data_IF_244474276083
#
_entry.id   IF_244474276083
#
_cell.length_a   1.000
_cell.length_b   1.000
_cell.length_c   1.000
_cell.angle_alpha   90.00
_cell.angle_beta   90.00
_cell.angle_gamma   90.00
#
_symmetry.space_group_name_H-M   'P 1'
#
loop_
_entity.id
_entity.type
_entity.pdbx_description
1 polymer ?
#
# COMPACT_ATOMS: atom_id res chain seq x y z
N UNK A 1 68.95 -21.62 38.67
CA UNK A 1 68.67 -21.95 40.26
C UNK A 1 67.45 -21.97 40.61
N UNK A 2 66.79 -23.57 40.91
CA UNK A 2 66.72 -23.90 42.31
C UNK A 2 65.07 -22.60 42.83
N UNK A 3 64.18 -23.77 42.35
CA UNK A 3 63.03 -24.00 43.67
C UNK A 3 62.12 -23.61 44.31
N UNK A 4 61.03 -23.29 44.26
CA UNK A 4 60.38 -23.74 45.64
C UNK A 4 58.72 -24.10 44.97
N UNK A 5 58.07 -25.58 45.01
CA UNK A 5 57.14 -26.56 45.20
C UNK A 5 56.19 -25.93 46.99
N UNK A 6 55.09 -25.65 46.86
CA UNK A 6 54.77 -25.77 47.96
C UNK A 6 53.04 -25.88 47.82
N UNK A 7 52.34 -27.62 47.70
CA UNK A 7 51.46 -27.94 47.55
C UNK A 7 51.16 -28.04 49.35
N UNK A 8 49.44 -27.71 49.41
CA UNK A 8 48.71 -27.60 50.26
C UNK A 8 47.28 -28.49 50.20
N UNK A 9 47.09 -29.33 50.47
CA UNK A 9 45.96 -29.98 50.65
C UNK A 9 44.93 -30.06 51.33
N UNK A 10 43.53 -30.59 50.35
CA UNK A 10 42.25 -31.20 50.97
C UNK A 10 41.97 -30.52 52.24
N UNK A 11 40.74 -29.97 52.15
CA UNK A 11 39.77 -30.44 53.09
C UNK A 11 38.24 -30.56 52.56
N UNK A 12 37.63 -31.93 52.93
CA UNK A 12 36.32 -32.25 52.24
C UNK A 12 35.45 -31.99 53.29
N UNK A 13 34.14 -30.65 53.07
CA UNK A 13 33.27 -30.86 54.02
C UNK A 13 32.20 -31.07 53.01
N UNK A 14 31.74 -32.14 53.31
CA UNK A 14 30.34 -32.80 52.95
C UNK A 14 29.17 -31.76 53.33
N UNK A 15 28.31 -31.67 52.83
CA UNK A 15 27.40 -30.74 53.27
C UNK A 15 26.22 -31.52 52.50
N UNK A 16 24.98 -32.53 52.89
CA UNK A 16 23.63 -33.16 52.61
C UNK A 16 23.22 -31.75 52.36
N UNK A 17 22.50 -31.29 51.37
CA UNK A 17 21.72 -30.24 51.46
C UNK A 17 20.10 -31.27 50.98
N UNK A 18 19.13 -31.74 51.62
CA UNK A 18 18.16 -32.07 51.46
C UNK A 18 17.47 -31.22 49.95
N UNK A 19 17.33 -32.12 48.54
CA UNK A 19 16.36 -31.12 47.76
C UNK A 19 14.85 -31.43 47.62
N UNK A 20 14.72 -30.08 48.21
CA UNK A 20 13.10 -30.01 48.08
C UNK A 20 12.95 -29.71 46.46
N UNK A 21 11.91 -31.08 46.15
CA UNK A 21 11.39 -30.71 44.54
C UNK A 21 10.26 -29.85 44.43
N UNK A 22 10.40 -28.41 44.91
CA UNK A 22 8.91 -27.91 44.47
C UNK A 22 8.73 -27.96 42.57
N UNK A 23 7.41 -29.07 42.27
CA UNK A 23 6.94 -29.00 41.02
C UNK A 23 6.70 -27.72 40.73
N UNK A 24 7.05 -26.84 40.12
CA UNK A 24 6.45 -25.70 38.80
C UNK A 24 5.94 -25.90 37.89
N UNK A 25 4.35 -26.21 38.14
CA UNK A 25 3.58 -26.50 37.01
C UNK A 25 4.03 -25.54 35.91
N UNK A 26 4.18 -25.83 34.83
CA UNK A 26 4.77 -24.95 33.71
C UNK A 26 3.08 -24.85 33.23
N UNK A 27 2.48 -23.58 33.41
CA UNK A 27 1.03 -22.88 32.85
C UNK A 27 1.67 -23.17 31.01
N UNK A 28 1.60 -24.13 30.39
CA UNK A 28 1.98 -23.79 29.16
C UNK A 28 0.63 -23.08 29.00
N UNK A 29 0.83 -21.79 28.29
CA UNK A 29 0.08 -20.85 27.71
C UNK A 29 -0.32 -21.03 26.33
N UNK A 30 -1.39 -21.51 26.04
CA UNK A 30 -1.87 -22.04 24.97
C UNK A 30 -2.00 -20.89 24.11
N UNK A 31 -1.47 -20.06 22.80
CA UNK A 31 -1.70 -19.36 22.42
C UNK A 31 -3.18 -18.88 22.00
N UNK A 32 -3.90 -17.97 22.75
CA UNK A 32 -5.29 -17.43 22.14
C UNK A 32 -5.41 -16.47 20.74
N UNK A 33 -5.34 -17.95 20.04
CA UNK A 33 -6.04 -17.92 18.59
C UNK A 33 -7.48 -16.59 18.48
N UNK A 34 -6.88 -15.42 19.44
CA UNK A 34 -8.39 -14.58 19.54
C UNK A 34 -7.52 -13.34 18.69
N UNK A 35 -7.45 -13.88 17.47
CA UNK A 35 -7.00 -13.02 16.28
C UNK A 35 -9.07 -12.49 15.98
N UNK A 36 -9.51 -11.36 16.50
CA UNK A 36 -10.69 -11.08 16.30
C UNK A 36 -10.91 -10.79 14.81
N UNK A 37 -11.53 -11.64 14.31
CA UNK A 37 -11.66 -11.49 12.77
C UNK A 37 -12.72 -10.03 12.92
N UNK A 38 -12.29 -9.72 12.53
CA UNK A 38 -12.73 -7.85 12.32
C UNK A 38 -13.94 -8.40 10.88
N UNK A 39 -15.22 -8.33 10.95
CA UNK A 39 -16.17 -8.59 10.19
C UNK A 39 -15.47 -7.96 8.51
N UNK A 40 -14.96 -8.91 8.11
CA UNK A 40 -14.22 -8.89 6.62
C UNK A 40 -14.95 -8.97 6.08
N UNK A 41 -15.79 -8.45 5.04
CA UNK A 41 -16.68 -9.05 4.12
C UNK A 41 -15.81 -10.08 2.88
N UNK A 42 -16.87 -10.68 2.25
CA UNK A 42 -15.63 -11.98 1.78
C UNK A 42 -15.70 -11.06 0.23
N UNK A 43 -14.24 -11.10 0.67
CA UNK A 43 -13.57 -10.74 -0.70
C UNK A 43 -13.06 -11.88 -1.39
N UNK A 44 -13.19 -11.89 -2.73
CA UNK A 44 -13.13 -12.99 -3.85
C UNK A 44 -11.42 -13.04 -3.88
N UNK A 45 -10.74 -13.27 -3.35
CA UNK A 45 -9.16 -12.73 -4.06
C UNK A 45 -8.73 -13.45 -5.11
N UNK A 46 -9.10 -14.76 -5.02
CA UNK A 46 -8.63 -15.48 -6.11
C UNK A 46 -9.41 -14.74 -7.44
N UNK A 47 -10.53 -14.25 -7.64
CA UNK A 47 -10.81 -13.38 -8.27
C UNK A 47 -10.95 -12.02 -8.98
N UNK A 48 -10.15 -11.15 -7.81
CA UNK A 48 -9.91 -10.07 -7.66
C UNK A 48 -8.38 -9.46 -8.25
N UNK A 49 -8.72 -8.88 -9.29
CA UNK A 49 -7.34 -8.94 -10.41
C UNK A 49 -6.65 -7.25 -10.01
N UNK A 50 -5.35 -7.26 -9.53
CA UNK A 50 -4.92 -5.93 -9.57
C UNK A 50 -3.77 -6.20 -10.31
N UNK A 51 -3.29 -4.55 -10.87
CA UNK A 51 -2.20 -4.48 -11.91
C UNK A 51 -1.53 -4.12 -11.27
N UNK A 52 -0.33 -4.36 -10.91
CA UNK A 52 1.20 -3.73 -9.95
C UNK A 52 1.59 -2.73 -11.57
N UNK A 53 1.74 -1.72 -11.74
CA UNK A 53 2.15 -0.87 -12.93
C UNK A 53 3.44 -0.29 -12.26
N UNK A 54 4.39 -0.94 -13.07
CA UNK A 54 6.35 -0.31 -12.78
C UNK A 54 6.10 0.93 -13.16
N UNK A 55 6.51 1.99 -12.71
CA UNK A 55 6.76 2.75 -13.07
C UNK A 55 8.26 3.41 -14.15
N UNK A 56 7.78 4.10 -14.98
CA UNK A 56 9.05 4.17 -15.65
C UNK A 56 9.63 2.80 -16.55
N UNK A 57 10.63 2.94 -17.30
CA UNK A 57 11.26 1.97 -18.31
C UNK A 57 12.76 2.03 -17.83
N UNK A 58 13.25 0.95 -18.34
CA UNK A 58 15.15 0.90 -18.37
C UNK A 58 15.16 1.79 -19.76
N UNK A 59 14.58 2.31 -20.62
CA UNK A 59 15.39 2.82 -21.27
C UNK A 59 14.36 4.92 -21.13
N UNK A 60 14.13 4.59 -19.75
CA UNK A 60 13.35 6.09 -20.00
C UNK A 60 13.18 5.77 -17.98
N UNK A 61 14.06 5.93 -17.64
CA UNK A 61 14.29 4.81 -16.01
C UNK A 61 13.60 6.19 -14.95
N UNK A 62 13.15 7.07 -15.24
CA UNK A 62 12.95 8.00 -14.17
C UNK A 62 13.77 9.05 -13.44
N UNK A 63 13.75 9.71 -11.67
CA UNK A 63 14.65 10.48 -11.78
C UNK A 63 15.65 9.20 -11.15
N UNK A 64 16.62 10.49 -10.99
CA UNK A 64 18.04 9.94 -10.61
C UNK A 64 18.13 9.68 -8.75
N UNK A 65 18.33 8.80 -8.11
CA UNK A 65 19.12 8.92 -7.01
C UNK A 65 20.18 9.97 -5.89
N UNK A 66 19.87 9.93 -5.11
CA UNK A 66 20.68 11.20 -4.84
C UNK A 66 22.23 10.22 -4.45
N UNK A 67 22.37 9.09 -4.92
CA UNK A 67 23.44 8.51 -5.50
C UNK A 67 23.74 8.33 -6.76
N UNK A 68 22.47 8.33 -7.47
CA UNK A 68 23.11 7.86 -9.13
C UNK A 68 22.22 6.89 -9.83
N UNK A 69 21.56 5.94 -8.68
CA UNK A 69 20.74 4.70 -8.98
C UNK A 69 19.25 5.53 -10.18
N UNK A 70 19.19 4.41 -10.75
CA UNK A 70 17.72 4.66 -11.50
C UNK A 70 16.57 4.47 -10.83
N UNK A 71 15.74 5.32 -10.64
CA UNK A 71 14.00 5.28 -10.16
C UNK A 71 13.41 4.07 -10.30
N UNK A 72 13.30 3.66 -11.95
CA UNK A 72 13.05 2.57 -12.45
C UNK A 72 13.52 1.20 -11.06
N UNK A 73 14.58 1.11 -10.60
CA UNK A 73 14.83 -0.18 -10.32
C UNK A 73 14.85 -0.24 -9.02
N UNK A 74 14.41 1.37 -8.32
CA UNK A 74 13.63 1.03 -6.87
C UNK A 74 12.18 0.89 -7.16
N UNK A 75 11.60 1.51 -8.08
CA UNK A 75 9.98 0.69 -8.49
C UNK A 75 9.94 -0.49 -9.10
N UNK A 76 10.88 -1.68 -9.86
CA UNK A 76 10.93 -2.35 -10.15
C UNK A 76 11.33 -3.40 -9.18
N UNK A 77 11.62 -3.39 -8.07
CA UNK A 77 12.24 -4.08 -7.09
C UNK A 77 11.14 -3.94 -5.76
N UNK A 78 10.57 -2.68 -5.73
CA UNK A 78 9.34 -2.69 -4.31
C UNK A 78 8.11 -3.20 -5.07
N UNK A 79 8.00 -3.57 -6.20
CA UNK A 79 6.43 -4.13 -7.27
C UNK A 79 7.26 -5.54 -7.23
N UNK A 80 7.71 -6.07 -7.49
CA UNK A 80 8.37 -7.50 -7.40
C UNK A 80 7.92 -8.05 -5.90
N UNK A 81 8.35 -7.37 -5.13
CA UNK A 81 8.13 -7.43 -3.63
C UNK A 81 6.58 -7.81 -3.37
N UNK A 82 5.74 -7.10 -3.88
CA UNK A 82 4.37 -6.65 -3.59
C UNK A 82 3.69 -7.24 -4.55
N UNK A 83 4.41 -8.24 -5.71
CA UNK A 83 3.39 -9.00 -6.56
C UNK A 83 3.10 -10.39 -5.69
N UNK A 84 4.75 -10.87 -5.23
CA UNK A 84 4.79 -11.56 -4.57
C UNK A 84 3.59 -11.91 -2.58
N UNK A 85 3.87 -10.84 -2.24
CA UNK A 85 2.94 -10.87 -1.05
C UNK A 85 1.75 -11.21 -1.46
N UNK A 86 0.97 -10.24 -2.82
CA UNK A 86 -0.37 -9.87 -3.09
C UNK A 86 -0.43 -11.91 -3.30
N UNK A 87 0.14 -12.82 -4.42
CA UNK A 87 0.06 -13.73 -4.66
C UNK A 87 -0.46 -14.75 -3.79
N UNK A 88 0.70 -14.45 -2.52
CA UNK A 88 0.80 -15.44 -1.59
C UNK A 88 -0.31 -15.27 -0.54
N UNK A 89 -0.55 -14.13 -0.66
CA UNK A 89 -2.46 -13.95 0.22
C UNK A 89 -3.46 -14.15 -0.92
N UNK A 90 -3.13 -14.73 -1.87
CA UNK A 90 -3.94 -15.18 -2.44
C UNK A 90 -5.27 -14.51 -3.91
N UNK A 91 -4.03 -13.61 -3.95
CA UNK A 91 -4.62 -12.55 -5.22
C UNK A 91 -3.86 -13.03 -6.42
N UNK A 92 -4.61 -14.56 -6.76
CA UNK A 92 -3.93 -15.34 -7.84
C UNK A 92 -3.67 -14.64 -9.46
N UNK A 93 -4.74 -13.50 -9.44
CA UNK A 93 -4.84 -12.67 -10.69
C UNK A 93 -4.26 -11.13 -10.65
N UNK A 94 -3.15 -10.88 -10.08
CA UNK A 94 -2.54 -10.46 -9.91
C UNK A 94 -1.32 -9.96 -10.90
N UNK A 95 -1.58 -9.11 -11.68
CA UNK A 95 -0.37 -8.74 -12.96
C UNK A 95 0.88 -7.58 -12.65
N UNK A 96 2.02 -7.97 -12.52
CA UNK A 96 2.93 -7.51 -12.53
C UNK A 96 3.47 -7.26 -14.06
N UNK A 97 3.05 -5.56 -14.09
CA UNK A 97 3.40 -5.09 -15.66
C UNK A 97 4.65 -4.20 -15.41
N UNK A 98 5.68 -4.72 -16.40
CA UNK A 98 6.71 -3.82 -16.75
C UNK A 98 6.28 -3.62 -18.57
N UNK A 99 6.89 -2.66 -18.26
CA UNK A 99 6.72 -2.13 -19.60
C UNK A 99 8.28 -1.44 -20.56
N UNK A 100 8.22 -2.16 -22.21
CA UNK A 100 9.61 -1.37 -22.23
C UNK A 100 9.43 -0.43 -23.77
N UNK A 101 10.73 0.50 -23.75
CA UNK A 101 10.93 1.41 -24.29
C UNK A 101 10.97 3.18 -24.51
N UNK A 102 10.46 3.85 -24.99
CA UNK A 102 10.39 5.41 -25.07
C UNK A 102 9.28 6.02 -23.83
N UNK A 103 9.64 6.54 -22.91
CA UNK A 103 9.00 7.10 -21.84
C UNK A 103 7.01 7.43 -22.48
N UNK A 104 6.91 8.18 -23.43
CA UNK A 104 5.07 8.31 -23.73
C UNK A 104 4.69 7.31 -24.39
N UNK A 105 5.52 6.66 -25.54
CA UNK A 105 5.13 5.31 -26.09
C UNK A 105 4.58 4.17 -24.69
N UNK A 106 5.39 3.95 -24.02
CA UNK A 106 5.76 3.34 -23.06
C UNK A 106 3.93 3.59 -21.89
N UNK A 107 4.23 5.33 -21.46
CA UNK A 107 2.62 4.99 -20.89
C UNK A 107 1.57 4.73 -21.21
N UNK A 108 1.50 5.08 -22.92
CA UNK A 108 0.38 4.50 -23.55
C UNK A 108 0.28 3.30 -23.49
N UNK A 109 0.97 2.27 -23.89
CA UNK A 109 1.63 1.08 -23.99
C UNK A 109 0.83 0.24 -22.28
N UNK A 110 1.15 0.68 -21.58
CA UNK A 110 0.52 -0.08 -20.08
C UNK A 110 -0.97 0.14 -19.60
N UNK A 111 -1.24 2.11 -20.25
CA UNK A 111 -2.50 2.38 -20.15
C UNK A 111 -3.71 1.38 -20.47
N UNK A 112 -3.28 0.94 -22.18
CA UNK A 112 -3.90 0.14 -22.99
C UNK A 112 -3.73 -1.59 -22.58
N UNK A 113 -2.42 -2.11 -22.05
CA UNK A 113 -2.47 -3.03 -21.64
C UNK A 113 -3.87 -3.42 -20.28
N UNK A 114 -3.40 -2.26 -19.34
CA UNK A 114 -4.11 -2.44 -18.35
C UNK A 114 -5.80 -2.49 -18.50
N UNK A 115 -6.37 -1.60 -19.03
CA UNK A 115 -7.79 -1.47 -19.75
C UNK A 115 -8.16 -2.99 -20.91
N UNK A 116 -7.23 -3.14 -21.17
CA UNK A 116 -7.09 -5.00 -21.81
C UNK A 116 -7.53 -5.77 -21.01
N UNK A 117 -6.90 -5.73 -19.80
CA UNK A 117 -7.06 -6.71 -18.54
C UNK A 117 -8.89 -6.55 -17.91
N UNK A 118 -8.86 -5.62 -18.08
CA UNK A 118 -10.45 -5.72 -17.28
C UNK A 118 -10.16 -5.43 -15.37
N UNK A 119 -8.76 -5.32 -15.08
CA UNK A 119 -8.57 -5.35 -13.38
C UNK A 119 -9.42 -4.43 -12.70
N UNK A 120 -9.50 -4.89 -11.43
CA UNK A 120 -10.07 -4.33 -10.44
C UNK A 120 -9.84 -2.97 -9.89
N UNK A 121 -8.09 -3.11 -10.27
CA UNK A 121 -7.77 -2.67 -9.51
C UNK A 121 -6.22 -2.15 -10.06
N UNK A 122 -5.75 -0.46 -10.55
CA UNK A 122 -4.46 -0.33 -11.17
C UNK A 122 -3.29 0.41 -10.12
N UNK A 123 -2.44 -0.11 -9.27
CA UNK A 123 -1.40 0.44 -8.62
C UNK A 123 -0.39 0.74 -9.41
N UNK A 124 0.49 2.10 -9.76
CA UNK A 124 1.26 2.55 -9.99
C UNK A 124 2.23 2.54 -9.28
N UNK A 125 3.65 2.17 -8.89
CA UNK A 125 4.92 1.72 -8.35
C UNK A 125 5.70 2.91 -8.77
N UNK A 126 6.24 4.25 -7.97
CA UNK A 126 6.98 4.92 -7.88
C UNK A 126 8.03 5.56 -7.53
N UNK A 127 9.04 6.06 -7.11
CA UNK A 127 9.85 6.65 -5.81
C UNK A 127 9.88 8.04 -6.45
N UNK A 128 9.66 8.99 -5.42
CA UNK A 128 10.13 10.16 -5.77
C UNK A 128 11.29 10.77 -6.14
N UNK A 129 10.95 11.99 -6.45
CA UNK A 129 12.04 13.25 -6.92
C UNK A 129 11.50 14.37 -6.38
N UNK A 130 12.23 15.83 -6.89
CA UNK A 130 12.08 16.98 -6.95
C UNK A 130 12.19 17.80 -7.93
N UNK A 131 11.86 19.03 -8.21
CA UNK A 131 12.27 19.87 -9.00
C UNK A 131 13.95 20.36 -9.22
N UNK A 132 14.37 20.27 -10.39
CA UNK A 132 15.68 20.54 -10.05
C UNK A 132 16.35 21.80 -9.14
N UNK A 133 15.52 22.27 -9.26
CA UNK A 133 15.89 23.88 -8.73
C UNK A 133 15.61 23.56 -7.09
N UNK A 134 15.13 22.46 -6.44
CA UNK A 134 15.72 22.24 -4.87
C UNK A 134 16.25 21.18 -4.67
N UNK A 135 17.34 20.51 -5.85
CA UNK A 135 18.59 19.30 -6.01
C UNK A 135 19.61 20.46 -5.54
N UNK A 136 20.65 20.35 -4.49
CA UNK A 136 21.73 20.18 -4.08
C UNK A 136 22.80 19.18 -5.11
N UNK A 137 23.88 19.66 -5.23
CA UNK A 137 24.96 19.34 -5.76
C UNK A 137 25.95 18.75 -4.51
N UNK A 138 26.48 17.03 -4.83
CA UNK A 138 27.65 16.63 -3.90
C UNK A 138 28.47 16.19 -4.54
N UNK A 139 29.13 14.96 -4.45
CA UNK A 139 30.02 14.37 -4.44
C UNK A 139 30.07 13.16 -3.53
N UNK A 140 29.65 12.01 -4.65
CA UNK A 140 29.36 10.71 -3.88
C UNK A 140 30.54 9.88 -4.81
N UNK A 141 31.40 9.14 -4.12
CA UNK A 141 32.36 8.30 -5.17
C UNK A 141 33.15 8.85 -5.74
N UNK A 142 33.81 10.19 -5.65
CA UNK A 142 34.60 10.76 -7.10
C UNK A 142 33.37 11.08 -7.98
N UNK A 143 32.25 10.94 -7.93
CA UNK A 143 30.87 11.29 -8.85
C UNK A 143 30.15 12.54 -8.56
N UNK A 144 30.23 13.79 -8.83
CA UNK A 144 28.90 14.65 -8.95
C UNK A 144 27.36 13.87 -9.33
N UNK A 145 27.02 14.10 -7.77
CA UNK A 145 25.52 13.63 -7.33
C UNK A 145 24.32 15.06 -7.06
N UNK A 146 23.02 14.61 -7.29
CA UNK A 146 22.26 15.58 -7.04
C UNK A 146 21.57 14.93 -6.03
N UNK A 147 21.20 15.94 -4.90
CA UNK A 147 20.78 15.03 -3.74
C UNK A 147 19.18 16.53 -2.98
N UNK A 148 18.08 16.16 -2.68
CA UNK A 148 17.50 17.14 -1.34
C UNK A 148 17.01 16.35 0.14
N UNK A 149 18.00 16.73 1.22
CA UNK A 149 17.16 16.61 2.47
C UNK A 149 16.09 17.02 3.17
N UNK A 150 15.85 18.12 2.22
CA UNK A 150 14.60 18.96 2.60
C UNK A 150 13.67 17.94 2.51
N UNK A 151 13.09 16.91 1.64
CA UNK A 151 12.16 16.26 1.38
C UNK A 151 12.24 15.06 1.59
N UNK A 152 10.94 14.30 2.15
CA UNK A 152 10.73 12.53 2.25
C UNK A 152 9.35 12.40 2.67
N UNK A 153 9.31 11.34 3.19
CA UNK A 153 8.35 10.86 3.01
C UNK A 153 7.36 10.19 1.84
N UNK A 154 6.38 9.76 1.57
CA UNK A 154 5.82 8.56 0.85
C UNK A 154 4.69 10.03 -0.12
N UNK A 155 4.28 9.81 -1.46
CA UNK A 155 2.69 10.13 -1.64
C UNK A 155 1.99 9.46 -2.17
N UNK A 156 0.63 9.83 -2.53
CA UNK A 156 -0.21 9.11 -3.34
C UNK A 156 -1.30 9.59 -4.01
N UNK A 157 -1.08 9.78 -5.44
CA UNK A 157 -1.81 10.20 -6.42
C UNK A 157 -2.88 9.50 -6.44
N UNK A 158 -4.23 10.36 -6.82
CA UNK A 158 -5.41 9.85 -7.63
C UNK A 158 -5.68 11.42 -8.57
N UNK A 159 -6.88 10.98 -10.02
CA UNK A 159 -7.05 11.42 -10.75
C UNK A 159 -8.12 11.92 -10.64
N UNK A 160 -9.40 12.95 -10.45
CA UNK A 160 -10.92 13.03 -10.42
C UNK A 160 -11.59 13.09 -11.99
N UNK A 161 -10.67 13.28 -13.03
CA UNK A 161 -10.73 12.88 -14.21
C UNK A 161 -10.49 11.36 -14.67
N UNK A 162 -10.15 10.23 -13.66
CA UNK A 162 -10.35 8.95 -14.14
C UNK A 162 -11.93 8.23 -14.16
N UNK A 163 -12.10 7.48 -14.63
CA UNK A 163 -13.84 6.83 -14.77
C UNK A 163 -14.41 6.38 -13.25
N UNK A 164 -13.21 6.09 -12.32
CA UNK A 164 -13.71 5.68 -11.02
C UNK A 164 -13.00 6.55 -9.74
N UNK A 165 -13.20 7.49 -9.94
CA UNK A 165 -12.27 8.50 -9.23
C UNK A 165 -12.62 7.92 -7.60
N UNK A 166 -14.07 7.88 -7.31
CA UNK A 166 -14.45 7.83 -5.89
C UNK A 166 -13.78 6.71 -4.94
N UNK A 167 -13.34 5.54 -6.11
CA UNK A 167 -12.94 3.95 -5.88
C UNK A 167 -11.35 4.57 -5.59
N UNK A 168 -11.03 5.32 -6.66
CA UNK A 168 -9.65 5.53 -6.53
C UNK A 168 -9.10 6.13 -5.25
N UNK A 169 -10.16 7.09 -4.85
CA UNK A 169 -10.10 7.81 -3.41
C UNK A 169 -9.97 6.91 -2.54
N UNK A 170 -11.15 5.90 -2.46
CA UNK A 170 -11.27 5.23 -1.67
C UNK A 170 -10.05 4.39 -1.31
N UNK A 171 -9.45 3.95 -2.26
CA UNK A 171 -8.62 2.76 -2.19
C UNK A 171 -6.88 3.67 -1.95
N UNK A 172 -6.87 4.98 -2.22
CA UNK A 172 -5.83 5.63 -1.89
C UNK A 172 -5.71 5.89 -0.53
N UNK A 173 -6.89 6.37 -0.01
CA UNK A 173 -7.04 6.30 1.85
C UNK A 173 -6.92 4.99 2.54
N UNK A 174 -7.32 3.93 1.94
CA UNK A 174 -6.73 2.68 2.48
C UNK A 174 -5.46 2.51 2.87
N UNK A 175 -4.70 2.65 1.68
CA UNK A 175 -3.46 2.92 1.49
C UNK A 175 -2.66 3.84 2.36
N UNK A 176 -3.32 4.40 2.22
CA UNK A 176 -2.36 5.42 3.22
C UNK A 176 -2.50 5.26 4.93
N UNK A 177 -3.45 4.85 5.09
CA UNK A 177 -4.15 4.42 6.51
C UNK A 177 -3.43 3.02 7.10
N UNK A 178 -2.75 2.23 5.85
CA UNK A 178 -2.07 1.53 5.87
C UNK A 178 -0.75 1.49 6.42
N UNK A 179 -0.20 2.68 5.62
CA UNK A 179 1.18 3.17 5.83
C UNK A 179 1.40 3.82 6.62
N UNK A 180 0.10 4.60 7.51
CA UNK A 180 0.50 5.17 8.76
C UNK A 180 0.61 4.61 9.99
N UNK A 181 0.26 3.46 9.08
CA UNK A 181 -0.09 2.48 11.14
C UNK A 181 0.88 1.59 11.38
N UNK A 182 1.96 1.54 9.70
CA UNK A 182 2.98 0.93 10.25
C UNK A 182 4.45 2.10 10.48
N UNK A 183 3.87 3.52 10.60
CA UNK A 183 4.63 4.57 10.90
C UNK A 183 5.51 5.43 10.08
N UNK A 184 5.18 5.01 8.73
CA UNK A 184 5.16 5.74 7.18
C UNK A 184 4.63 6.98 7.55
N UNK A 185 5.42 8.28 6.94
CA UNK A 185 5.04 9.34 6.89
C UNK A 185 5.04 10.01 5.35
N UNK A 186 3.66 10.36 4.88
CA UNK A 186 3.54 11.33 4.05
C UNK A 186 4.21 12.42 3.48
N UNK A 187 4.54 12.86 2.78
CA UNK A 187 5.41 14.13 2.55
C UNK A 187 4.51 15.43 2.34
N UNK A 188 4.26 16.41 3.05
CA UNK A 188 3.27 17.39 2.86
C UNK A 188 3.31 18.54 1.97
N UNK A 189 4.94 18.21 1.29
CA UNK A 189 5.37 19.41 0.38
C UNK A 189 4.58 19.68 -0.88
N UNK A 190 3.93 19.13 -1.37
CA UNK A 190 3.08 18.92 -2.67
C UNK A 190 1.92 20.34 -1.92
N UNK A 191 1.48 20.44 -1.07
CA UNK A 191 0.70 21.62 -0.42
C UNK A 191 1.35 23.08 -0.61
N UNK A 192 2.59 22.90 -0.69
CA UNK A 192 3.44 23.85 -0.27
C UNK A 192 3.45 25.00 -1.33
N UNK A 193 3.44 26.68 -1.21
CA UNK A 193 3.48 27.93 -2.50
C UNK A 193 4.56 27.42 -3.05
N UNK A 194 5.57 27.14 -2.77
CA UNK A 194 7.14 27.23 -3.07
C UNK A 194 6.78 26.07 -4.27
N UNK A 195 6.06 25.11 -3.99
CA UNK A 195 5.72 24.43 -5.58
C UNK A 195 5.42 24.29 -6.86
N UNK A 196 5.20 25.99 -6.60
CA UNK A 196 4.58 26.41 -7.76
C UNK A 196 3.43 25.63 -8.73
N UNK A 197 4.25 25.35 -10.16
CA UNK A 197 3.01 24.45 -10.78
C UNK A 197 3.22 23.19 -10.25
N UNK A 198 3.95 22.57 -9.56
CA UNK A 198 3.74 20.97 -8.86
C UNK A 198 3.12 20.81 -7.45
N UNK A 199 2.54 22.33 -7.48
CA UNK A 199 1.28 22.55 -5.71
C UNK A 199 0.22 21.09 -6.86
N UNK A 200 -0.13 20.35 -5.84
CA UNK A 200 -1.11 19.84 -5.50
C UNK A 200 -2.37 19.64 -4.51
N UNK A 201 -3.67 19.69 -4.91
CA UNK A 201 -4.77 19.35 -3.89
C UNK A 201 -4.61 18.21 -2.97
N UNK A 202 -4.50 18.62 -1.34
CA UNK A 202 -4.74 17.33 -0.90
C UNK A 202 -5.78 17.36 -0.81
N UNK A 203 -6.14 15.95 -0.62
CA UNK A 203 -8.03 15.04 -0.88
C UNK A 203 -7.85 15.00 0.14
N UNK A 204 -7.36 14.09 0.86
CA UNK A 204 -7.35 13.22 2.45
C UNK A 204 -6.18 13.75 2.74
N UNK A 205 -5.87 14.12 4.11
CA UNK A 205 -5.17 15.13 4.93
C UNK A 205 -4.16 13.91 6.33
N UNK A 206 -5.56 13.23 6.01
CA UNK A 206 -5.36 12.24 7.31
C UNK A 206 -4.33 11.14 6.64
N UNK A 207 -4.51 10.76 5.80
CA UNK A 207 -3.84 9.43 4.85
C UNK A 207 -2.82 9.78 3.44
N UNK A 208 -2.82 11.15 3.43
CA UNK A 208 -1.68 11.65 2.80
C UNK A 208 -1.93 11.19 0.70
N UNK A 209 -3.16 11.63 0.61
CA UNK A 209 -4.00 11.46 -0.99
C UNK A 209 -4.14 12.76 -1.50
N UNK A 210 -3.38 13.33 -2.69
CA UNK A 210 -3.07 13.96 -3.75
C UNK A 210 -4.28 13.66 -4.57
N UNK A 211 -4.61 15.14 -5.63
CA UNK A 211 -4.80 15.25 -6.93
C UNK A 211 -4.17 15.17 -7.86
N UNK A 212 -3.85 14.22 -8.80
CA UNK A 212 -3.23 14.84 -9.95
C UNK A 212 -3.96 14.62 -11.15
N UNK A 213 -4.65 15.29 -11.83
CA UNK A 213 -5.35 15.30 -12.99
C UNK A 213 -5.01 15.21 -14.28
N UNK A 214 -3.43 15.61 -14.32
CA UNK A 214 -2.60 15.60 -15.53
C UNK A 214 -1.91 14.56 -15.89
N UNK A 215 -1.64 13.44 -14.58
CA UNK A 215 -1.18 12.51 -14.86
C UNK A 215 -1.76 11.06 -15.86
N UNK A 216 -1.35 11.12 -16.51
CA UNK A 216 -2.03 9.93 -18.08
C UNK A 216 -2.08 8.93 -17.62
N UNK A 217 -1.62 8.02 -16.99
CA UNK A 217 -2.02 6.85 -16.41
C UNK A 217 -3.31 6.39 -15.57
N UNK A 218 -3.34 7.74 -14.68
CA UNK A 218 -3.82 7.68 -13.58
C UNK A 218 -5.76 7.98 -14.15
N UNK A 219 -5.72 9.20 -15.53
CA UNK A 219 -6.60 9.36 -16.13
C UNK A 219 -7.21 8.59 -16.79
N UNK A 220 -6.63 7.92 -17.38
CA UNK A 220 -7.00 6.82 -18.57
C UNK A 220 -7.05 5.61 -18.69
N UNK A 221 -6.51 5.12 -17.25
CA UNK A 221 -6.88 3.76 -16.93
C UNK A 221 -8.92 3.98 -16.78
N UNK A 222 -9.22 2.33 -17.38
CA UNK A 222 -10.92 2.43 -17.01
C UNK A 222 -10.89 1.37 -15.37
N UNK A 223 -10.59 1.60 -14.99
CA UNK A 223 -10.73 1.21 -13.40
C UNK A 223 -10.16 1.97 -12.36
N UNK A 224 -10.31 1.83 -11.21
CA UNK A 224 -9.56 2.74 -9.87
C UNK A 224 -8.47 2.55 -9.92
N UNK A 225 -7.55 3.84 -10.03
CA UNK A 225 -6.48 4.24 -10.31
C UNK A 225 -5.43 4.86 -9.27
N UNK A 226 -4.50 4.20 -8.52
CA UNK A 226 -3.69 5.08 -7.93
C UNK A 226 -1.76 4.80 -8.34
N UNK A 227 -1.27 5.93 -7.99
CA UNK A 227 0.10 6.06 -8.32
C UNK A 227 0.74 6.45 -6.46
N UNK A 228 1.34 5.34 -5.85
CA UNK A 228 2.29 5.39 -4.56
C UNK A 228 3.95 5.81 -5.25
N UNK A 229 4.11 7.09 -4.65
CA UNK A 229 5.83 7.70 -4.86
C UNK A 229 5.93 7.12 -3.16
N UNK A 230 6.65 5.51 -2.96
CA UNK A 230 6.96 4.97 -2.07
C UNK A 230 7.71 6.05 -0.56
N UNK A 231 8.72 6.84 -1.42
CA UNK A 231 9.75 7.75 -0.65
C UNK A 231 10.24 8.11 -1.64
N UNK A 232 11.22 9.69 -0.89
CA UNK A 232 12.03 10.19 -1.67
C UNK A 232 13.75 9.53 -1.90
N UNK A 233 13.86 9.26 -3.29
CA UNK A 233 15.02 8.98 -3.59
C UNK A 233 15.89 9.28 -3.79
N UNK A 234 15.52 11.18 -3.85
CA UNK A 234 16.55 12.33 -3.91
C UNK A 234 16.98 12.62 -2.61
N UNK A 235 16.51 12.33 -1.55
CA UNK A 235 17.03 12.41 0.17
C UNK A 235 17.86 11.39 0.11
N UNK A 236 19.43 11.55 0.42
CA UNK A 236 20.35 10.97 1.06
C UNK A 236 19.63 9.64 1.93
N UNK A 237 19.37 10.19 3.17
CA UNK A 237 19.05 9.24 4.08
C UNK A 237 17.85 8.27 4.07
N UNK A 238 16.90 8.66 3.40
CA UNK A 238 15.06 7.98 3.03
C UNK A 238 15.92 7.08 1.58
N UNK A 239 16.67 7.13 0.43
CA UNK A 239 17.33 6.05 -0.70
C UNK A 239 17.47 4.94 0.37
N UNK A 240 18.41 5.35 0.93
CA UNK A 240 18.94 4.03 1.92
C UNK A 240 17.85 3.16 2.81
N UNK A 241 17.39 3.60 3.49
CA UNK A 241 16.02 3.01 3.78
C UNK A 241 14.78 2.72 2.84
N UNK A 242 14.89 2.96 1.71
CA UNK A 242 13.98 2.52 0.51
C UNK A 242 14.70 1.42 -0.13
N UNK A 243 16.17 1.49 -0.06
CA UNK A 243 16.46 -0.28 -0.71
C UNK A 243 16.69 -1.18 -0.19
N UNK A 244 16.25 -0.77 1.37
CA UNK A 244 16.27 -1.94 2.54
C UNK A 244 15.15 -2.91 2.42
N UNK A 245 15.44 -4.02 2.45
CA UNK A 245 14.48 -5.35 2.75
C UNK A 245 13.10 -4.83 3.42
N UNK A 246 13.72 -4.31 4.89
CA UNK A 246 12.70 -4.29 5.76
C UNK A 246 11.24 -2.85 5.40
N UNK A 247 11.51 -2.27 4.86
CA UNK A 247 11.00 -0.88 4.02
C UNK A 247 10.15 -1.06 3.12
N UNK A 248 10.69 -2.27 2.28
CA UNK A 248 9.51 -2.99 1.26
C UNK A 248 8.59 -3.94 1.46
N UNK A 249 9.43 -4.56 2.48
CA UNK A 249 8.35 -5.18 3.27
C UNK A 249 7.47 -4.82 4.40
N UNK A 250 7.49 -3.59 4.78
CA UNK A 250 6.54 -2.27 5.22
C UNK A 250 5.74 -1.90 4.42
N UNK A 251 5.87 -1.61 3.31
CA UNK A 251 4.94 -0.77 2.08
C UNK A 251 4.12 -2.29 1.44
N UNK A 252 4.96 -3.16 1.08
CA UNK A 252 4.40 -4.71 0.55
C UNK A 252 3.20 -4.87 1.79
N UNK A 253 3.61 -5.16 2.70
CA UNK A 253 2.39 -5.41 3.57
C UNK A 253 1.04 -4.50 3.92
N UNK A 254 1.63 -3.11 4.03
CA UNK A 254 0.45 -1.85 3.87
C UNK A 254 0.03 -2.24 2.44
N UNK A 255 0.40 -2.16 1.28
CA UNK A 255 0.02 -2.65 -0.31
C UNK A 255 -1.65 -3.50 0.18
N UNK A 256 -0.59 -4.99 0.60
CA UNK A 256 -1.65 -6.34 0.40
C UNK A 256 -2.87 -5.86 1.55
N UNK A 257 -2.76 -5.35 2.70
CA UNK A 257 -3.96 -5.00 3.45
C UNK A 257 -4.96 -4.47 2.88
N UNK A 258 -4.46 -2.93 2.43
CA UNK A 258 -5.29 -2.24 1.89
C UNK A 258 -6.08 -2.89 0.35
N UNK A 259 -5.35 -3.53 -0.06
CA UNK A 259 -5.96 -4.70 -1.25
C UNK A 259 -7.07 -5.20 -1.04
N UNK A 260 -6.94 -5.82 0.66
CA UNK A 260 -7.30 -6.96 0.66
C UNK A 260 -9.36 -5.80 1.77
N UNK A 261 -8.96 -5.19 2.12
CA UNK A 261 -10.11 -4.25 2.76
C UNK A 261 -10.70 -3.49 1.35
N UNK A 262 -10.31 -3.01 0.77
CA UNK A 262 -10.52 -2.73 -0.49
C UNK A 262 -11.48 -3.47 -1.45
N UNK A 263 -11.04 -4.70 -2.18
CA UNK A 263 -11.65 -5.71 -2.53
C UNK A 263 -12.89 -6.39 -1.41
N UNK A 264 -12.79 -6.51 -0.32
CA UNK A 264 -14.18 -6.33 0.74
C UNK A 264 -15.24 -5.32 0.18
N UNK A 265 -14.74 -4.36 0.63
CA UNK A 265 -15.33 -2.96 0.27
C UNK A 265 -16.24 -3.31 -1.35
N UNK A 266 -15.68 -3.28 -2.44
CA UNK A 266 -16.03 -3.63 -3.51
C UNK A 266 -17.18 -5.18 -3.67
N UNK A 267 -16.71 -5.69 -2.99
CA UNK A 267 -17.76 -6.95 -3.11
C UNK A 267 -19.10 -6.82 -1.95
N UNK A 268 -18.79 -5.56 -1.13
CA UNK A 268 -20.15 -5.62 -0.56
C UNK A 268 -20.83 -4.25 -1.01
N UNK A 269 -20.76 -3.77 -1.98
CA UNK A 269 -21.66 -2.73 -2.77
C UNK A 269 -22.60 -3.51 -3.65
N UNK A 270 -22.50 -4.60 -4.37
CA UNK A 270 -23.80 -5.62 -5.17
C UNK A 270 -24.29 -5.69 -4.27
N UNK A 271 -24.05 -6.23 -2.85
CA UNK A 271 -25.03 -7.19 -2.04
C UNK A 271 -25.62 -5.93 -1.12
N UNK A 272 -25.26 -4.68 -1.50
CA UNK A 272 -25.79 -3.58 -0.34
C UNK A 272 -27.59 -2.90 -1.74
N UNK A 273 -26.97 -2.56 -3.12
CA UNK A 273 -27.68 -2.73 -4.11
C UNK A 273 -28.60 -3.52 -4.38
N UNK A 274 -28.62 -4.43 -4.06
CA UNK A 274 -29.62 -5.36 -4.03
C UNK A 274 -30.52 -6.21 -2.98
N UNK A 275 -29.93 -5.68 -1.41
CA UNK A 275 -30.99 -5.55 -0.63
C UNK A 275 -31.77 -4.13 -0.79
N UNK A 276 -31.02 -2.90 -1.04
CA UNK A 276 -31.76 -1.86 -1.46
C UNK A 276 -32.90 -2.09 -2.73
N UNK A 277 -32.75 -2.30 -3.73
CA UNK A 277 -34.10 -3.05 -4.73
C UNK A 277 -34.73 -4.09 -4.04
N UNK A 278 -34.43 -4.94 -3.06
CA UNK A 278 -35.51 -5.69 -2.96
C UNK A 278 -36.54 -4.91 -1.99
N UNK A 279 -35.88 -4.19 -0.80
CA UNK A 279 -36.86 -3.37 -0.04
C UNK A 279 -37.13 -2.19 -0.25
N UNK A 280 -37.08 -1.92 -1.82
CA UNK A 280 -37.80 -0.71 -2.66
C UNK A 280 -39.27 -1.48 -3.53
N UNK A 281 -38.98 -2.54 -3.56
CA UNK A 281 -39.99 -3.29 -4.56
C UNK A 281 -40.72 -4.05 -3.02
N UNK A 282 -40.64 -4.44 -2.14
CA UNK A 282 -41.45 -4.33 -1.01
C UNK A 282 -42.76 -3.04 -0.64
N UNK A 283 -41.99 -2.19 -0.38
CA UNK A 283 -42.06 -0.96 -0.26
C UNK A 283 -43.70 -0.53 -1.24
N UNK A 284 -43.17 -0.93 -2.78
CA UNK A 284 -43.97 -0.66 -3.65
C UNK A 284 -45.12 -1.69 -3.25
N UNK A 285 -44.92 -2.79 -3.51
CA UNK A 285 -46.03 -4.17 -3.57
C UNK A 285 -46.86 -3.32 -1.95
N UNK A 286 -46.65 -3.19 -0.68
CA UNK A 286 -47.39 -2.87 0.22
C UNK A 286 -48.14 -1.71 -0.21
N UNK A 287 -48.02 -0.99 -0.92
CA UNK A 287 -48.58 0.32 -1.51
C UNK A 287 -49.50 0.30 -2.46
N UNK A 288 -49.26 -0.37 -3.22
CA UNK A 288 -49.93 -1.38 -4.53
C UNK A 288 -51.30 -2.31 -3.56
N UNK A 289 -51.12 -3.29 -2.46
CA UNK A 289 -52.37 -3.99 -1.72
C UNK A 289 -53.12 -2.85 -1.08
N UNK A 290 -52.83 -2.01 -0.37
CA UNK A 290 -53.43 -0.63 0.47
C UNK A 290 -54.58 -0.23 -0.50
N UNK A 291 -53.75 0.62 -2.07
CA UNK A 291 -54.85 1.23 -2.85
C UNK A 291 -55.47 -0.02 -3.17
N UNK A 292 -55.50 -1.22 -3.99
CA UNK A 292 -56.06 -1.74 -3.91
C UNK A 292 -57.80 -2.36 -2.89
N UNK A 293 -57.32 -2.53 -1.45
CA UNK A 293 -57.96 -2.53 -0.62
C UNK A 293 -59.09 -1.30 -0.34
N UNK A 294 -58.09 -0.01 -0.37
CA UNK A 294 -58.96 1.56 -0.23
C UNK A 294 -60.13 1.27 -1.89
N UNK A 295 -59.46 0.87 -2.29
CA UNK A 295 -60.84 0.83 -3.69
C UNK A 295 -61.98 0.14 -4.29
N UNK A 296 -61.68 -0.90 -3.66
CA UNK A 296 -62.50 -2.03 -3.19
C UNK A 296 -63.59 -1.55 -1.78
N UNK A 297 -63.07 -1.04 -0.60
CA UNK A 297 -63.97 -0.02 0.12
C UNK A 297 -64.88 0.64 -0.37
N UNK A 298 -64.38 1.54 -1.40
CA UNK A 298 -65.03 2.77 -1.46
C UNK A 298 -66.08 2.11 -2.94
N UNK A 299 -66.29 1.14 -3.57
CA UNK A 299 -67.40 0.28 -4.23
C UNK A 299 -68.15 -0.48 -3.43
N UNK A 300 -68.21 -0.43 -2.59
CA UNK A 300 -69.42 -1.30 -1.47
C UNK A 300 -70.52 -0.01 -0.48
N UNK A 301 -70.31 0.87 -1.40
CA UNK A 301 -71.45 2.35 -0.20
C UNK A 301 -72.13 2.54 -1.98
#
# INVERSE_FOLDING_TARGET
MIRHWRAIALSLAAVLSVLSVLSVGIVRAEPSDSATKSGAGNCARPDFRVVLDVGHTAKSPGAKSARGADEFDFNLRLAKQIDQDLLEAGFAKTVLMVTEGPGRRSMRARVARANKLSANLLLSIHHDSVPDHFLEKWDYNGKPQMFSDRFKGHSIFVSDDNLDPKDSLLFGSMLGQQLKARGLQYTPHYTESFMGRWQRTLLDADDGVYRYDTLFVLKKTQMPAVLLEAGSIANRDEEWVMASPERQQLISAAVVDAVDSFCAAETYKPALQIAQRSKARHVLSAHSHRRARERTATLRH
#
